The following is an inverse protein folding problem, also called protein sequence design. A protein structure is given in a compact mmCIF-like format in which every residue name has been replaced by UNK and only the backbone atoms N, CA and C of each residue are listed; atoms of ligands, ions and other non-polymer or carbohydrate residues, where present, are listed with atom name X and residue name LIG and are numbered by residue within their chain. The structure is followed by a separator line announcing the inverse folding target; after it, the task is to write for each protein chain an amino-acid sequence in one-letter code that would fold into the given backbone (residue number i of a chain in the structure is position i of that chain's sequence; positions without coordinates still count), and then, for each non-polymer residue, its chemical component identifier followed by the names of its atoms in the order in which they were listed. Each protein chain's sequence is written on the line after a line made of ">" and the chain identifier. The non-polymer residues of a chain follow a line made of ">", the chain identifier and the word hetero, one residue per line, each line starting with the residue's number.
data_IF_060497555540
#
_entry.id   IF_060497555540
#
_cell.length_a   1.000
_cell.length_b   1.000
_cell.length_c   1.000
_cell.angle_alpha   90.00
_cell.angle_beta   90.00
_cell.angle_gamma   90.00
#
_symmetry.space_group_name_H-M   'P 1'
#
loop_
_entity.id
_entity.type
_entity.pdbx_description
1 polymer ?
#
# COMPACT_ATOMS: atom_id res chain seq x y z
N UNK A 1 29.29 -56.01 25.63
CA UNK A 1 28.22 -54.34 26.06
C UNK A 1 28.07 -55.02 27.44
N UNK A 2 29.14 -54.42 28.58
CA UNK A 2 27.93 -54.81 29.73
C UNK A 2 27.20 -53.76 29.64
N UNK A 3 25.85 -53.50 29.61
CA UNK A 3 24.69 -52.53 30.07
C UNK A 3 25.02 -51.97 31.64
N UNK A 4 25.29 -50.42 31.16
CA UNK A 4 25.63 -49.52 32.42
C UNK A 4 23.56 -49.67 33.21
N UNK A 5 23.52 -50.89 33.41
CA UNK A 5 22.43 -50.63 34.69
C UNK A 5 21.92 -50.40 35.95
N UNK A 6 22.15 -49.36 36.57
CA UNK A 6 21.56 -48.50 37.59
C UNK A 6 22.04 -47.34 37.56
N UNK A 7 23.24 -46.85 36.56
CA UNK A 7 24.24 -45.49 36.73
C UNK A 7 23.04 -44.66 36.57
N UNK A 8 23.01 -43.00 37.74
CA UNK A 8 22.80 -42.25 37.18
C UNK A 8 23.69 -40.95 37.09
N UNK A 9 23.70 -40.28 36.12
CA UNK A 9 24.25 -38.85 35.76
C UNK A 9 23.34 -37.77 36.02
N UNK A 10 24.13 -36.70 36.27
CA UNK A 10 23.86 -35.67 37.01
C UNK A 10 24.69 -33.97 36.45
N UNK A 11 23.97 -33.64 35.38
CA UNK A 11 24.73 -32.24 35.43
C UNK A 11 24.09 -30.99 35.54
N UNK A 12 25.09 -30.38 36.11
CA UNK A 12 24.80 -29.50 36.80
C UNK A 12 25.59 -28.56 36.42
N UNK A 13 24.69 -27.17 35.72
CA UNK A 13 25.38 -25.91 35.57
C UNK A 13 25.22 -24.44 35.99
N UNK A 14 26.33 -23.71 36.07
CA UNK A 14 25.85 -22.58 36.72
C UNK A 14 27.17 -21.49 36.16
N UNK A 15 26.34 -20.33 35.69
CA UNK A 15 27.17 -19.34 35.25
C UNK A 15 28.07 -18.24 36.24
N UNK A 16 29.28 -18.55 35.93
CA UNK A 16 30.40 -17.96 37.35
C UNK A 16 30.32 -16.53 36.87
N UNK A 17 30.46 -16.15 36.21
CA UNK A 17 30.49 -14.45 35.50
C UNK A 17 30.66 -14.34 34.33
N UNK A 18 30.48 -12.85 33.62
CA UNK A 18 30.39 -13.05 32.49
C UNK A 18 30.44 -10.65 32.54
N UNK A 19 31.29 -10.74 31.43
CA UNK A 19 31.41 -9.55 30.85
C UNK A 19 30.92 -9.22 29.65
N UNK A 20 29.90 -7.81 29.48
CA UNK A 20 29.91 -7.70 27.88
C UNK A 20 30.67 -6.54 27.89
N UNK A 21 31.19 -6.27 27.02
CA UNK A 21 32.19 -5.33 26.49
C UNK A 21 32.26 -4.68 25.17
N UNK A 22 31.67 -3.14 24.26
CA UNK A 22 31.83 -2.84 23.45
C UNK A 22 32.67 -2.30 23.53
N UNK A 23 33.69 -3.06 21.89
CA UNK A 23 34.48 -1.99 21.63
C UNK A 23 34.28 -1.62 20.17
N UNK A 24 34.50 -0.14 20.07
CA UNK A 24 33.83 0.80 19.24
C UNK A 24 35.31 0.88 18.56
N UNK A 25 35.51 0.15 17.16
CA UNK A 25 37.00 0.40 16.58
C UNK A 25 36.53 1.78 15.28
N UNK A 26 35.63 2.33 15.21
CA UNK A 26 34.68 3.56 14.95
C UNK A 26 33.97 3.86 14.68
N UNK A 27 33.35 5.35 14.31
CA UNK A 27 31.74 5.75 14.63
C UNK A 27 30.87 4.55 13.68
N UNK A 28 31.41 3.60 13.01
CA UNK A 28 30.62 3.00 12.32
C UNK A 28 30.75 1.50 12.42
N UNK A 29 31.47 1.18 12.74
CA UNK A 29 32.15 -0.05 13.39
C UNK A 29 32.20 -0.36 14.94
N UNK A 30 31.16 -1.46 15.53
CA UNK A 30 31.59 -1.69 16.84
C UNK A 30 31.80 -3.22 17.00
N UNK A 31 32.55 -3.92 17.88
CA UNK A 31 32.41 -5.29 18.30
C UNK A 31 32.01 -5.68 19.77
N UNK A 32 30.49 -6.06 19.59
CA UNK A 32 30.21 -6.62 21.69
C UNK A 32 30.98 -7.87 21.41
N UNK A 33 31.42 -8.47 22.63
CA UNK A 33 32.35 -8.99 22.43
C UNK A 33 31.93 -9.53 24.39
N UNK A 34 30.66 -10.33 24.10
CA UNK A 34 29.98 -11.59 25.64
C UNK A 34 30.62 -12.94 25.81
N UNK A 35 31.46 -12.70 27.14
CA UNK A 35 32.46 -13.62 27.50
C UNK A 35 31.94 -13.82 28.75
N UNK A 36 31.22 -15.17 28.78
CA UNK A 36 31.01 -15.81 29.86
C UNK A 36 31.69 -17.15 30.17
N UNK A 37 32.22 -16.89 31.75
CA UNK A 37 32.63 -18.46 32.15
C UNK A 37 31.75 -19.12 32.73
N UNK A 38 32.08 -20.48 32.15
CA UNK A 38 30.82 -21.80 33.14
C UNK A 38 31.64 -22.63 33.37
N UNK A 39 31.24 -23.08 34.93
CA UNK A 39 31.45 -24.26 35.41
C UNK A 39 30.47 -25.48 34.99
N UNK A 40 30.99 -27.05 34.40
CA UNK A 40 29.86 -27.74 34.09
C UNK A 40 30.62 -29.05 35.43
N UNK A 41 29.39 -29.46 36.54
CA UNK A 41 29.96 -30.65 37.41
C UNK A 41 29.51 -31.46 36.70
N UNK A 42 29.87 -32.75 36.00
CA UNK A 42 28.75 -34.24 35.94
C UNK A 42 29.29 -35.15 37.11
N UNK A 43 28.68 -35.52 37.49
CA UNK A 43 28.92 -36.28 38.62
C UNK A 43 28.12 -37.98 38.01
N UNK A 44 28.93 -39.12 38.28
CA UNK A 44 28.56 -40.16 37.81
C UNK A 44 28.51 -41.63 38.79
N UNK A 45 27.14 -41.76 39.24
CA UNK A 45 27.08 -43.01 40.29
C UNK A 45 27.40 -44.41 39.88
N UNK A 46 27.24 -45.18 40.30
CA UNK A 46 27.28 -46.64 39.95
C UNK A 46 26.43 -47.38 41.01
N UNK A 47 25.63 -48.72 40.50
CA UNK A 47 24.41 -48.99 41.28
C UNK A 47 25.25 -49.76 42.83
N UNK A 48 26.32 -49.57 42.70
CA UNK A 48 27.16 -50.24 44.21
C UNK A 48 27.52 -49.07 45.23
N UNK A 49 26.99 -47.99 44.94
CA UNK A 49 26.98 -46.46 45.56
C UNK A 49 28.43 -45.76 44.78
N UNK A 50 29.13 -46.38 44.68
CA UNK A 50 30.47 -45.53 44.07
C UNK A 50 29.86 -44.41 43.46
N UNK A 51 31.10 -43.13 43.16
CA UNK A 51 30.76 -42.45 42.86
C UNK A 51 32.16 -41.34 42.31
N UNK A 52 31.87 -40.71 40.87
CA UNK A 52 32.50 -39.94 40.48
C UNK A 52 32.41 -38.75 40.03
N UNK A 53 33.15 -37.39 40.01
CA UNK A 53 32.51 -36.39 39.86
C UNK A 53 33.73 -35.54 38.81
N UNK A 54 33.40 -35.45 37.22
CA UNK A 54 34.54 -34.67 36.39
C UNK A 54 33.85 -33.10 36.83
N UNK A 55 34.93 -32.29 36.92
CA UNK A 55 34.94 -30.61 36.85
C UNK A 55 35.48 -30.48 35.10
N UNK A 56 34.17 -28.87 34.51
CA UNK A 56 35.15 -28.66 33.22
C UNK A 56 34.58 -26.90 33.74
N UNK A 57 35.65 -26.38 33.68
CA UNK A 57 35.87 -24.82 33.37
C UNK A 57 35.80 -24.38 32.26
N UNK A 58 35.29 -23.49 31.57
CA UNK A 58 35.11 -23.19 30.14
C UNK A 58 35.06 -21.53 30.10
N UNK A 59 35.20 -21.02 29.39
CA UNK A 59 35.01 -19.83 28.57
C UNK A 59 34.59 -19.62 27.54
N UNK A 60 33.35 -19.27 26.97
CA UNK A 60 32.18 -19.08 26.00
C UNK A 60 32.77 -17.71 25.78
N UNK A 61 33.02 -17.25 24.61
CA UNK A 61 33.21 -15.35 23.95
C UNK A 61 32.48 -15.84 22.41
N UNK A 62 31.24 -14.60 22.53
CA UNK A 62 30.62 -14.50 21.58
C UNK A 62 31.12 -12.61 21.35
N UNK A 63 31.85 -12.82 19.93
CA UNK A 63 32.00 -11.40 19.30
C UNK A 63 31.39 -11.37 18.21
N UNK A 64 30.23 -10.22 18.58
CA UNK A 64 29.10 -10.05 17.40
C UNK A 64 29.70 -8.42 16.44
N UNK A 65 30.42 -8.59 15.52
CA UNK A 65 30.40 -7.07 14.32
C UNK A 65 28.77 -6.67 14.30
N UNK A 66 29.42 -5.46 14.71
CA UNK A 66 28.03 -4.33 14.40
C UNK A 66 28.81 -3.94 13.56
N UNK A 67 28.50 -3.61 12.38
CA UNK A 67 28.52 -2.91 10.97
C UNK A 67 27.30 -1.95 10.82
N UNK A 68 27.79 -0.71 11.19
CA UNK A 68 27.03 0.51 10.96
C UNK A 68 27.52 0.47 9.39
N UNK A 69 26.39 -0.16 7.72
CA UNK A 69 26.36 0.47 6.82
C UNK A 69 26.22 2.03 6.92
N UNK A 70 27.97 2.91 6.49
CA UNK A 70 27.62 3.93 6.51
C UNK A 70 27.07 4.73 5.40
N UNK A 71 25.67 4.61 4.91
CA UNK A 71 25.15 5.41 4.45
C UNK A 71 24.45 6.69 5.50
N UNK A 72 23.80 7.56 4.60
CA UNK A 72 23.37 8.75 5.38
C UNK A 72 22.12 8.21 6.30
N UNK A 73 21.92 8.13 7.42
CA UNK A 73 21.00 8.41 8.17
C UNK A 73 19.54 7.81 8.36
N UNK A 74 18.97 6.75 7.51
CA UNK A 74 17.69 6.80 7.19
C UNK A 74 18.46 4.95 6.03
N UNK A 75 16.92 4.33 6.62
CA UNK A 75 16.95 2.86 5.69
C UNK A 75 17.20 1.34 5.88
N UNK A 76 17.72 1.65 7.64
CA UNK A 76 16.87 0.06 7.90
C UNK A 76 15.98 -0.02 8.41
N UNK A 77 14.79 0.60 8.62
CA UNK A 77 13.57 0.55 8.54
C UNK A 77 13.01 -0.13 7.31
N UNK A 78 13.04 -1.22 7.68
CA UNK A 78 11.97 -2.19 6.60
C UNK A 78 10.44 -2.03 6.78
N UNK A 79 9.64 -1.42 5.97
CA UNK A 79 8.16 -1.23 6.22
C UNK A 79 7.67 -3.04 5.97
N UNK A 80 8.49 -4.15 5.93
CA UNK A 80 8.26 -5.75 6.10
C UNK A 80 7.56 -5.48 7.53
N UNK A 81 8.82 -4.72 8.14
CA UNK A 81 8.51 -5.21 9.92
C UNK A 81 6.81 -4.18 10.25
N UNK A 82 6.15 -3.86 9.65
CA UNK A 82 4.83 -3.93 9.74
C UNK A 82 4.10 -4.56 9.24
N UNK A 83 2.95 -5.09 9.84
CA UNK A 83 1.62 -6.19 9.50
C UNK A 83 0.95 -4.96 8.35
N UNK A 84 0.92 -3.58 8.94
CA UNK A 84 0.01 -2.49 8.33
C UNK A 84 0.88 -1.13 8.99
N UNK A 85 1.29 -0.42 7.61
CA UNK A 85 1.70 1.27 7.92
C UNK A 85 0.58 2.01 7.56
N UNK A 86 0.43 3.06 8.27
CA UNK A 86 -0.61 4.44 7.64
C UNK A 86 0.34 5.92 7.95
N UNK A 87 0.63 6.53 6.98
CA UNK A 87 1.57 7.57 7.39
C UNK A 87 0.45 8.90 7.74
N UNK A 88 -0.80 8.37 7.71
CA UNK A 88 -2.00 9.11 7.97
C UNK A 88 -3.40 8.07 8.06
N UNK A 89 -3.48 7.90 9.65
CA UNK A 89 -4.19 6.94 10.23
C UNK A 89 -5.91 8.06 10.40
N UNK A 90 -5.84 9.34 10.17
CA UNK A 90 -6.82 9.62 10.13
C UNK A 90 -6.76 10.87 9.98
N UNK A 91 -6.95 11.66 8.44
CA UNK A 91 -6.79 12.33 7.70
C UNK A 91 -8.19 13.19 8.53
N UNK A 92 -9.04 13.22 8.50
CA UNK A 92 -10.01 14.28 8.41
C UNK A 92 -11.15 13.66 9.52
N UNK A 93 -11.58 13.92 10.55
CA UNK A 93 -12.46 13.40 11.75
C UNK A 93 -13.89 12.95 10.92
N UNK A 94 -13.72 11.73 10.61
CA UNK A 94 -14.06 11.05 9.94
C UNK A 94 -14.20 9.84 9.17
N UNK A 95 -13.26 9.48 9.40
CA UNK A 95 -12.63 8.42 8.64
C UNK A 95 -12.16 7.37 10.07
N UNK A 96 -12.81 6.58 10.69
CA UNK A 96 -12.67 5.71 11.07
C UNK A 96 -11.87 4.43 10.71
N UNK A 97 -11.33 3.76 11.66
CA UNK A 97 -10.95 2.47 11.09
C UNK A 97 -12.10 1.36 10.78
N UNK A 98 -12.17 1.01 9.60
CA UNK A 98 -13.20 -0.10 8.82
C UNK A 98 -12.86 -1.24 10.37
N UNK A 99 -13.83 -1.94 10.49
CA UNK A 99 -13.97 -3.45 11.22
C UNK A 99 -12.93 -4.26 10.13
N UNK A 100 -12.09 -5.03 11.64
CA UNK A 100 -11.13 -6.09 10.58
C UNK A 100 -10.11 -6.67 11.59
N UNK A 101 -9.48 -7.39 11.18
CA UNK A 101 -8.30 -7.85 12.03
C UNK A 101 -6.85 -7.65 11.39
N UNK A 102 -5.70 -7.14 12.42
CA UNK A 102 -4.63 -7.32 11.61
C UNK A 102 -3.78 -8.07 12.34
N UNK A 103 -3.04 -9.20 11.77
CA UNK A 103 -2.38 -9.89 12.51
C UNK A 103 -0.94 -10.00 13.11
N UNK A 104 -0.14 -8.48 12.28
CA UNK A 104 1.26 -8.12 12.51
C UNK A 104 1.00 -6.60 13.09
N UNK A 105 2.49 -6.16 13.53
CA UNK A 105 2.37 -4.87 14.32
C UNK A 105 1.91 -3.56 13.30
N UNK A 106 1.22 -2.55 13.85
CA UNK A 106 0.69 -1.69 12.89
C UNK A 106 1.26 -0.13 13.61
N UNK A 107 1.20 0.23 13.14
CA UNK A 107 1.88 1.55 12.97
C UNK A 107 0.78 2.74 11.95
N UNK A 108 1.03 4.03 12.55
CA UNK A 108 0.55 5.62 12.11
C UNK A 108 1.67 6.40 12.21
N UNK A 109 1.94 7.19 11.16
CA UNK A 109 2.72 8.50 11.80
C UNK A 109 2.04 9.58 12.57
N UNK A 110 0.49 9.33 12.42
CA UNK A 110 -0.36 10.58 13.04
C UNK A 110 -1.09 9.91 14.60
N UNK A 111 -2.51 9.51 14.54
CA UNK A 111 -3.37 8.79 15.29
C UNK A 111 -4.39 8.04 14.72
N UNK A 112 -4.69 7.01 15.42
CA UNK A 112 -5.86 6.63 14.52
C UNK A 112 -7.19 6.95 15.23
N UNK A 113 -8.54 6.65 14.24
CA UNK A 113 -9.98 6.72 14.80
C UNK A 113 -10.53 6.02 14.79
N UNK A 114 -11.32 5.69 15.65
CA UNK A 114 -12.32 4.38 15.87
C UNK A 114 -14.00 4.52 16.37
N UNK A 115 -14.77 3.50 16.40
CA UNK A 115 -15.97 3.89 16.48
C UNK A 115 -16.02 2.80 17.06
N UNK A 116 -16.96 2.91 18.72
CA UNK A 116 -17.54 1.72 19.23
C UNK A 116 -18.13 0.95 18.69
N UNK A 117 -19.00 1.38 17.59
CA UNK A 117 -19.57 0.28 16.84
C UNK A 117 -19.16 -0.57 15.41
N UNK A 118 -17.72 -0.29 15.48
CA UNK A 118 -16.63 -1.06 14.51
C UNK A 118 -16.13 -1.68 15.46
N UNK A 119 -15.84 -2.99 14.88
CA UNK A 119 -14.54 -3.95 15.45
C UNK A 119 -13.64 -4.02 14.76
N UNK A 120 -12.42 -3.71 15.73
CA UNK A 120 -10.85 -3.60 15.13
C UNK A 120 -10.42 -4.52 16.25
N UNK A 121 -9.55 -5.89 15.76
CA UNK A 121 -8.59 -6.31 16.51
C UNK A 121 -7.32 -6.54 16.02
N UNK A 122 -6.28 -5.81 17.00
CA UNK A 122 -4.62 -6.37 16.75
C UNK A 122 -4.30 -7.25 17.79
N UNK A 123 -3.89 -8.10 16.93
CA UNK A 123 -2.99 -9.35 17.64
C UNK A 123 -1.79 -9.38 17.86
N UNK A 124 -0.98 -8.03 17.17
CA UNK A 124 -0.15 -7.56 18.07
C UNK A 124 0.39 -5.82 18.15
N UNK A 125 1.47 -5.48 18.08
CA UNK A 125 1.71 -3.87 19.13
C UNK A 125 1.43 -3.45 17.79
N UNK A 126 0.38 -2.42 18.41
CA UNK A 126 -0.34 -1.00 17.75
C UNK A 126 0.59 -0.04 18.13
N UNK A 127 1.38 1.21 17.36
CA UNK A 127 1.92 2.28 17.78
C UNK A 127 1.19 3.61 16.84
N UNK A 128 1.24 4.56 17.51
CA UNK A 128 1.14 5.69 16.67
C UNK A 128 2.34 7.05 17.31
N UNK A 129 2.05 8.14 16.57
CA UNK A 129 2.99 9.42 16.90
C UNK A 129 1.81 10.14 17.86
N UNK A 130 1.16 10.64 17.95
CA UNK A 130 -0.04 11.27 19.06
C UNK A 130 0.01 10.70 19.94
N UNK A 131 -0.08 11.50 21.17
CA UNK A 131 -0.71 10.65 22.17
C UNK A 131 -1.91 10.32 23.18
N UNK A 132 -2.82 10.30 21.72
CA UNK A 132 -4.13 9.47 22.09
C UNK A 132 -4.71 9.50 20.73
N UNK A 133 -5.75 8.52 20.54
CA UNK A 133 -7.06 8.44 19.38
C UNK A 133 -7.69 9.20 19.99
N UNK A 134 -8.67 9.62 18.29
CA UNK A 134 -10.25 9.74 18.10
C UNK A 134 -11.29 8.61 18.56
N UNK A 135 -12.57 8.36 19.24
CA UNK A 135 -13.52 7.84 19.70
C UNK A 135 -14.74 8.09 19.55
N UNK A 136 -15.66 7.45 18.98
CA UNK A 136 -16.75 7.95 19.14
C UNK A 136 -16.74 9.47 18.40
N UNK A 137 -16.16 10.67 18.83
CA UNK A 137 -16.50 11.52 18.27
C UNK A 137 -14.98 12.30 17.60
N UNK A 138 -15.94 12.17 16.16
CA UNK A 138 -15.15 12.72 14.82
C UNK A 138 -15.80 14.19 14.44
N UNK A 139 -15.36 14.63 15.84
CA UNK A 139 -15.63 16.00 15.26
C UNK A 139 -14.30 16.77 14.83
N UNK A 140 -14.31 17.55 13.77
CA UNK A 140 -13.14 18.25 13.16
C UNK A 140 -12.93 19.59 13.71
N UNK A 141 -13.84 20.11 15.05
CA UNK A 141 -13.96 21.11 15.46
C UNK A 141 -13.03 21.08 16.98
N UNK A 142 -13.12 20.84 17.22
CA UNK A 142 -12.73 20.21 18.62
C UNK A 142 -12.62 18.55 18.73
N UNK A 143 -11.02 18.07 18.38
CA UNK A 143 -10.65 16.65 18.42
C UNK A 143 -10.89 16.50 20.10
N UNK A 144 -11.78 15.75 20.33
CA UNK A 144 -11.60 14.74 21.81
C UNK A 144 -10.97 13.64 21.53
N UNK A 145 -9.92 13.82 22.05
CA UNK A 145 -8.55 13.06 21.83
C UNK A 145 -8.75 12.19 22.99
N UNK A 146 -9.15 10.93 23.03
CA UNK A 146 -8.56 9.87 24.11
C UNK A 146 -7.58 9.64 24.53
N UNK A 147 -6.72 9.24 25.26
CA UNK A 147 -5.30 8.63 25.72
C UNK A 147 -5.37 7.37 24.83
N UNK A 148 -4.47 6.82 24.40
CA UNK A 148 -3.76 6.02 23.65
C UNK A 148 -4.25 4.51 24.81
N UNK A 149 -5.46 3.96 24.49
CA UNK A 149 -6.05 2.40 25.47
C UNK A 149 -4.75 1.43 25.61
N UNK A 150 -4.72 1.29 27.33
CA UNK A 150 -3.88 0.05 27.82
C UNK A 150 -4.17 -1.06 27.88
N UNK A 151 -5.71 -1.33 27.72
CA UNK A 151 -6.56 -2.51 27.25
C UNK A 151 -7.69 -1.96 26.39
N UNK A 152 -8.35 -3.31 26.27
CA UNK A 152 -9.17 -3.32 25.11
C UNK A 152 -10.51 -2.25 25.52
N UNK A 153 -10.92 -1.75 24.59
CA UNK A 153 -11.90 -1.28 24.59
C UNK A 153 -13.30 -1.37 23.87
N UNK A 154 -14.36 -0.57 23.77
CA UNK A 154 -15.44 -1.33 22.94
C UNK A 154 -15.08 -0.97 21.74
N UNK A 155 -15.33 -1.67 20.58
CA UNK A 155 -14.70 -2.23 19.30
C UNK A 155 -13.49 -1.48 19.11
N UNK A 156 -12.30 -2.01 19.72
CA UNK A 156 -10.70 -1.96 20.18
C UNK A 156 -10.22 -3.43 20.83
N UNK A 157 -10.20 -4.33 20.16
CA UNK A 157 -9.19 -5.01 21.09
C UNK A 157 -7.87 -5.33 20.44
N UNK A 158 -7.11 -5.11 21.82
CA UNK A 158 -5.97 -5.06 21.13
C UNK A 158 -4.88 -6.23 22.10
N UNK A 159 -4.18 -6.69 21.46
CA UNK A 159 -2.76 -7.83 22.22
C UNK A 159 -1.94 -7.66 23.55
N UNK A 160 -1.69 -8.29 24.16
CA UNK A 160 -0.88 -8.37 25.10
C UNK A 160 0.33 -7.72 25.40
N UNK A 161 0.58 -7.34 24.29
CA UNK A 161 1.72 -6.01 23.76
C UNK A 161 1.64 -4.49 23.22
N UNK A 162 0.28 -4.49 23.68
CA UNK A 162 -0.72 -3.38 23.84
C UNK A 162 -0.54 -2.26 22.70
N UNK A 163 -0.99 -1.18 23.24
CA UNK A 163 -1.11 0.13 22.08
C UNK A 163 0.07 0.95 22.73
N UNK A 164 0.96 1.71 22.54
CA UNK A 164 1.91 3.08 22.75
C UNK A 164 2.10 3.61 21.73
N UNK A 165 2.55 4.71 22.63
CA UNK A 165 3.38 6.13 21.59
C UNK A 165 4.57 5.31 20.78
N UNK A 166 4.77 5.64 19.65
CA UNK A 166 5.98 5.79 19.37
C UNK A 166 6.46 6.82 18.15
N UNK A 167 8.07 7.31 18.17
CA UNK A 167 8.23 8.53 17.19
C UNK A 167 7.95 7.87 16.43
N UNK A 168 7.37 9.01 14.60
CA UNK A 168 7.36 9.38 13.59
C UNK A 168 8.35 8.28 12.82
N UNK A 169 7.99 7.73 11.95
CA UNK A 169 8.74 6.61 10.86
C UNK A 169 9.03 7.96 9.65
N UNK A 170 10.33 8.32 9.22
CA UNK A 170 10.58 8.62 8.13
C UNK A 170 10.05 7.87 7.07
N UNK A 171 9.42 8.73 6.04
CA UNK A 171 8.70 8.14 5.11
C UNK A 171 10.27 7.95 3.66
N UNK A 172 10.26 6.92 3.18
CA UNK A 172 11.16 6.76 2.17
C UNK A 172 10.61 8.50 0.99
N UNK A 173 12.10 8.81 0.20
CA UNK A 173 12.33 9.80 -0.88
C UNK A 173 11.33 9.30 -1.90
N UNK A 174 10.38 9.57 -2.88
CA UNK A 174 9.62 9.47 -3.30
C UNK A 174 9.85 9.65 -5.05
N UNK A 175 10.92 8.42 -5.01
CA UNK A 175 11.66 8.66 -6.10
C UNK A 175 11.04 7.72 -7.60
N UNK A 176 9.79 7.46 -7.23
CA UNK A 176 9.03 6.22 -8.59
C UNK A 176 7.95 6.95 -8.85
N UNK A 177 7.78 6.98 -9.87
CA UNK A 177 6.10 7.71 -10.48
C UNK A 177 5.31 6.71 -11.13
N UNK A 178 4.75 6.17 -11.10
CA UNK A 178 3.58 5.03 -11.25
C UNK A 178 2.96 5.58 -13.00
N UNK A 179 3.10 6.94 -12.79
CA UNK A 179 2.32 7.46 -13.91
C UNK A 179 3.55 7.40 -15.12
N UNK A 180 5.16 7.38 -14.50
CA UNK A 180 6.18 7.64 -15.67
C UNK A 180 6.38 6.12 -15.87
N UNK A 181 6.39 5.32 -14.78
CA UNK A 181 6.28 3.35 -15.11
C UNK A 181 5.84 2.55 -16.29
N UNK A 182 4.32 3.26 -16.16
CA UNK A 182 3.40 3.18 -17.44
C UNK A 182 4.44 3.38 -19.07
N UNK A 183 5.20 4.18 -19.25
CA UNK A 183 6.06 4.67 -19.92
C UNK A 183 7.61 3.90 -20.40
N UNK A 184 7.84 4.11 -19.43
CA UNK A 184 9.92 3.60 -19.26
C UNK A 184 9.74 2.31 -18.81
N UNK A 185 9.10 1.87 -17.79
CA UNK A 185 9.13 0.36 -16.99
C UNK A 185 10.09 0.14 -15.79
N UNK A 186 10.66 1.55 -15.31
CA UNK A 186 11.42 1.69 -14.64
C UNK A 186 10.46 2.45 -13.35
N UNK A 187 9.81 3.29 -13.38
CA UNK A 187 9.15 4.87 -12.36
C UNK A 187 10.05 5.73 -11.96
N UNK A 188 11.75 5.53 -11.99
CA UNK A 188 12.41 6.00 -11.17
C UNK A 188 12.84 7.81 -12.17
N UNK A 189 12.71 8.58 -11.41
CA UNK A 189 12.43 9.82 -12.02
C UNK A 189 13.94 10.27 -11.88
N UNK A 190 14.83 9.50 -11.57
CA UNK A 190 16.91 9.83 -11.66
C UNK A 190 16.72 10.93 -13.10
N UNK A 191 17.72 12.10 -12.84
CA UNK A 191 18.51 12.75 -14.01
C UNK A 191 19.52 13.08 -14.44
N UNK A 192 20.23 12.10 -15.35
CA UNK A 192 21.66 12.67 -15.29
C UNK A 192 22.01 14.01 -15.27
N UNK A 193 22.75 14.16 -14.42
CA UNK A 193 23.09 15.68 -13.75
C UNK A 193 23.44 16.58 -15.10
N UNK A 194 24.35 16.05 -16.33
CA UNK A 194 25.11 17.34 -16.87
C UNK A 194 23.78 17.50 -17.93
N UNK A 195 22.62 16.93 -18.54
CA UNK A 195 22.13 16.80 -19.63
C UNK A 195 20.35 16.86 -18.51
N UNK A 196 20.31 16.81 -17.75
CA UNK A 196 18.91 16.90 -17.20
C UNK A 196 17.77 15.96 -17.73
N UNK A 197 18.49 15.19 -18.44
CA UNK A 197 17.56 13.83 -18.86
C UNK A 197 17.81 12.67 -18.29
N UNK A 198 16.36 11.74 -18.22
CA UNK A 198 16.37 10.69 -17.64
C UNK A 198 17.33 9.55 -17.48
N UNK A 199 17.79 9.02 -16.65
CA UNK A 199 18.49 8.07 -16.94
C UNK A 199 17.92 6.79 -17.53
N UNK A 200 16.71 6.29 -17.34
CA UNK A 200 16.13 5.64 -17.74
C UNK A 200 14.32 6.25 -18.74
N UNK A 201 14.82 6.91 -19.88
CA UNK A 201 14.23 8.11 -20.27
C UNK A 201 13.04 6.55 -21.23
N UNK A 202 12.26 7.61 -21.68
CA UNK A 202 10.29 6.44 -22.10
C UNK A 202 11.55 6.16 -23.97
N UNK A 203 10.66 4.95 -24.27
CA UNK A 203 10.87 4.72 -26.00
C UNK A 203 10.82 5.99 -26.48
N UNK A 204 10.23 7.08 -26.79
CA UNK A 204 9.96 8.26 -27.39
C UNK A 204 10.13 9.77 -26.54
N UNK A 205 10.94 10.30 -26.23
CA UNK A 205 11.00 11.82 -25.61
C UNK A 205 10.86 13.07 -27.19
N UNK A 206 9.38 13.38 -27.48
CA UNK A 206 9.16 14.41 -28.21
C UNK A 206 10.08 15.68 -28.23
N UNK A 207 10.27 16.18 -29.58
CA UNK A 207 10.96 17.32 -29.88
C UNK A 207 10.31 18.83 -29.79
N UNK A 208 10.88 19.80 -29.70
CA UNK A 208 9.96 21.03 -30.09
C UNK A 208 10.50 21.53 -31.01
N UNK A 209 9.45 22.22 -31.90
CA UNK A 209 9.75 23.27 -33.18
C UNK A 209 11.03 23.42 -33.76
N UNK A 210 12.20 23.65 -32.53
CA UNK A 210 13.60 23.82 -33.13
C UNK A 210 14.29 22.60 -32.76
N UNK A 211 13.61 21.27 -32.16
CA UNK A 211 14.43 19.70 -32.03
C UNK A 211 14.93 19.56 -31.18
N UNK A 212 14.52 20.72 -30.30
CA UNK A 212 14.94 20.41 -28.92
C UNK A 212 14.00 19.22 -28.00
N UNK A 213 14.61 18.36 -26.81
CA UNK A 213 13.79 17.48 -26.20
C UNK A 213 12.77 18.24 -25.31
N UNK A 214 11.30 18.03 -25.31
CA UNK A 214 10.47 18.38 -24.26
C UNK A 214 10.73 17.92 -23.30
N UNK A 215 10.85 18.83 -21.82
CA UNK A 215 10.36 18.09 -20.72
C UNK A 215 9.27 17.28 -20.58
N UNK A 216 10.08 16.15 -20.20
CA UNK A 216 9.65 14.75 -19.67
C UNK A 216 8.53 15.37 -18.53
N UNK A 217 9.06 15.55 -17.07
CA UNK A 217 8.25 16.41 -16.06
C UNK A 217 7.71 17.15 -16.23
N UNK A 218 6.04 18.10 -15.94
CA UNK A 218 5.51 19.52 -15.28
C UNK A 218 6.24 19.58 -13.84
N UNK A 219 5.56 20.52 -13.93
CA UNK A 219 6.32 21.67 -12.38
C UNK A 219 5.91 20.70 -11.26
N UNK A 220 4.94 19.55 -11.45
CA UNK A 220 3.98 19.15 -10.55
C UNK A 220 5.02 17.66 -10.34
N UNK A 221 5.49 17.11 -10.83
CA UNK A 221 6.50 15.89 -11.03
C UNK A 221 5.92 15.14 -11.85
N UNK A 222 4.51 15.60 -12.64
CA UNK A 222 3.52 14.52 -13.35
C UNK A 222 4.18 14.26 -14.68
N UNK A 223 4.23 13.68 -15.99
CA UNK A 223 4.44 13.42 -16.88
C UNK A 223 3.79 14.03 -17.74
N UNK A 224 4.10 15.20 -18.81
CA UNK A 224 3.20 15.69 -19.88
C UNK A 224 2.65 14.97 -20.66
N UNK A 225 1.85 16.05 -21.51
CA UNK A 225 1.09 15.26 -22.00
C UNK A 225 1.34 14.75 -23.12
N UNK A 226 2.47 15.97 -23.86
CA UNK A 226 3.10 15.38 -25.27
C UNK A 226 3.83 14.21 -24.79
N UNK A 227 4.55 13.82 -23.98
CA UNK A 227 5.33 12.51 -23.83
C UNK A 227 4.45 11.29 -23.58
N UNK A 228 3.42 11.58 -23.03
CA UNK A 228 2.34 10.33 -23.10
C UNK A 228 1.84 10.20 -24.09
N UNK A 229 1.66 11.26 -24.85
CA UNK A 229 0.81 10.87 -26.27
C UNK A 229 1.81 10.10 -27.37
N UNK A 230 2.63 10.32 -27.21
CA UNK A 230 4.07 10.00 -27.89
C UNK A 230 3.98 8.35 -27.79
N UNK A 231 3.87 7.75 -26.56
CA UNK A 231 4.23 6.41 -25.86
C UNK A 231 3.33 5.91 -25.79
N UNK A 232 1.88 6.55 -25.86
CA UNK A 232 0.95 5.48 -25.97
C UNK A 232 -0.23 5.24 -26.94
N UNK A 233 -0.89 4.37 -26.61
CA UNK A 233 -2.03 3.73 -28.03
C UNK A 233 -3.47 4.12 -27.48
N UNK A 234 -4.02 3.90 -28.24
CA UNK A 234 -5.48 3.10 -28.08
C UNK A 234 -6.10 1.81 -28.77
N UNK A 235 -6.88 1.40 -28.85
CA UNK A 235 -7.36 0.30 -29.52
C UNK A 235 -7.43 0.23 -30.66
N UNK A 236 -7.67 1.66 -31.49
CA UNK A 236 -7.46 1.70 -32.90
C UNK A 236 -6.08 2.08 -33.07
N UNK A 237 -5.11 1.66 -32.19
CA UNK A 237 -3.79 2.24 -32.58
C UNK A 237 -3.45 3.27 -32.85
N UNK A 238 -4.24 4.49 -32.16
CA UNK A 238 -4.20 5.81 -32.80
C UNK A 238 -3.31 6.42 -31.37
N UNK A 239 -2.05 7.34 -31.25
CA UNK A 239 -1.63 8.03 -30.16
C UNK A 239 -2.54 8.75 -29.77
N UNK A 240 -2.88 8.52 -28.30
CA UNK A 240 -4.03 9.68 -27.15
C UNK A 240 -3.81 11.42 -28.15
N UNK A 241 -5.38 11.95 -28.23
CA UNK A 241 -5.38 13.53 -28.46
C UNK A 241 -4.58 14.15 -27.40
N UNK A 242 -3.97 15.61 -27.59
CA UNK A 242 -3.81 16.29 -26.67
C UNK A 242 -4.50 17.54 -26.79
N UNK A 243 -5.33 17.88 -25.44
CA UNK A 243 -6.24 19.42 -25.90
C UNK A 243 -6.20 19.45 -24.77
N UNK A 244 -6.03 21.25 -24.45
CA UNK A 244 -5.94 22.44 -23.36
C UNK A 244 -4.91 21.75 -22.93
N UNK A 245 -3.73 21.13 -22.99
CA UNK A 245 -2.53 20.39 -22.48
C UNK A 245 -2.70 19.05 -21.38
N UNK A 246 -3.91 18.66 -21.71
CA UNK A 246 -4.44 17.10 -21.33
C UNK A 246 -4.32 16.16 -22.25
N UNK A 247 -4.52 14.78 -22.02
CA UNK A 247 -4.77 13.94 -23.16
C UNK A 247 -6.38 13.50 -22.91
N UNK A 248 -7.31 13.55 -23.92
CA UNK A 248 -8.80 12.83 -24.37
C UNK A 248 -8.71 11.74 -22.92
N UNK A 249 -10.06 12.18 -22.72
CA UNK A 249 -10.45 10.80 -21.93
C UNK A 249 -10.36 9.18 -22.82
N UNK A 250 -9.77 8.39 -22.04
CA UNK A 250 -9.66 6.96 -22.77
C UNK A 250 -8.79 6.02 -21.81
N UNK A 251 -9.12 4.73 -22.47
CA UNK A 251 -7.88 3.96 -21.81
C UNK A 251 -6.75 3.68 -22.67
N UNK A 252 -5.79 3.30 -22.65
CA UNK A 252 -4.08 3.41 -23.32
C UNK A 252 -3.29 2.53 -22.62
N UNK A 253 -2.28 2.02 -24.12
CA UNK A 253 -1.58 1.06 -23.61
C UNK A 253 0.06 2.07 -23.65
N UNK A 254 1.13 1.20 -22.92
CA UNK A 254 2.19 1.88 -23.91
C UNK A 254 3.21 1.34 -24.85
N UNK A 255 2.93 1.87 -26.26
CA UNK A 255 3.08 1.27 -27.22
C UNK A 255 3.58 2.42 -28.10
N UNK A 256 5.14 2.77 -28.00
CA UNK A 256 5.36 4.03 -29.19
C UNK A 256 5.51 3.80 -30.58
N UNK A 257 5.26 2.43 -30.96
CA UNK A 257 5.01 1.87 -32.24
C UNK A 257 3.92 1.44 -33.18
N UNK A 258 2.94 1.50 -31.72
CA UNK A 258 1.74 0.23 -32.07
C UNK A 258 1.70 -0.85 -32.63
N UNK A 259 2.76 -1.72 -31.98
CA UNK A 259 2.75 -2.98 -32.72
C UNK A 259 3.16 -3.86 -30.99
N UNK A 260 4.28 -3.24 -30.27
CA UNK A 260 4.85 -4.27 -29.26
C UNK A 260 4.18 -3.24 -27.97
N UNK A 261 4.62 -3.73 -26.80
CA UNK A 261 4.59 -3.09 -25.58
C UNK A 261 6.02 -2.68 -25.49
N UNK A 262 5.78 -1.20 -24.95
CA UNK A 262 7.02 -0.73 -24.77
C UNK A 262 7.25 -0.10 -22.89
N UNK A 263 6.70 -0.48 -22.72
CA UNK A 263 6.19 0.09 -20.96
C UNK A 263 5.69 -0.75 -20.07
N UNK A 264 5.64 -0.70 -18.64
CA UNK A 264 5.20 -1.84 -17.72
C UNK A 264 3.56 -1.49 -17.61
N UNK A 265 2.97 -0.60 -18.46
CA UNK A 265 1.45 -0.34 -17.85
C UNK A 265 0.65 -0.02 -18.81
N UNK A 266 -0.82 0.22 -18.56
CA UNK A 266 -1.91 0.84 -18.63
C UNK A 266 -2.45 1.89 -18.17
N UNK A 267 -2.66 3.16 -19.37
CA UNK A 267 -3.13 4.54 -18.66
C UNK A 267 -3.97 4.93 -18.91
N UNK A 268 -5.02 5.27 -18.43
CA UNK A 268 -6.75 5.69 -18.09
C UNK A 268 -6.94 7.23 -17.75
N UNK A 269 -7.05 7.74 -18.68
CA UNK A 269 -7.08 9.33 -18.98
C UNK A 269 -8.67 9.42 -18.36
N UNK A 270 -9.09 10.07 -17.24
CA UNK A 270 -10.63 10.41 -16.50
C UNK A 270 -10.70 9.41 -15.46
N UNK A 271 -11.89 9.74 -15.37
CA UNK A 271 -13.36 8.75 -13.98
C UNK A 271 -13.50 7.55 -14.48
N UNK A 272 -13.14 6.46 -14.06
CA UNK A 272 -13.32 5.39 -14.12
C UNK A 272 -14.31 4.84 -12.90
N UNK A 273 -15.55 4.58 -13.71
CA UNK A 273 -16.90 4.48 -13.11
C UNK A 273 -16.91 2.89 -12.72
N UNK A 274 -16.28 1.76 -13.17
CA UNK A 274 -15.98 0.57 -12.78
C UNK A 274 -15.14 -0.06 -13.20
N UNK A 275 -14.19 -0.49 -12.82
CA UNK A 275 -12.70 -0.90 -13.01
C UNK A 275 -13.10 -2.48 -11.78
N UNK A 276 -12.81 -3.67 -12.97
CA UNK A 276 -12.97 -5.25 -12.74
C UNK A 276 -11.95 -5.87 -13.09
N UNK A 277 -11.40 -6.84 -12.11
CA UNK A 277 -9.99 -7.35 -12.16
C UNK A 277 -10.66 -8.87 -12.61
N UNK A 278 -9.86 -9.69 -13.16
CA UNK A 278 -10.50 -11.12 -13.36
C UNK A 278 -8.89 -11.86 -14.04
N UNK A 279 -8.45 -13.14 -12.98
CA UNK A 279 -7.96 -14.06 -14.26
C UNK A 279 -9.07 -15.39 -14.91
N UNK A 280 -8.48 -15.29 -15.98
CA UNK A 280 -9.49 -16.03 -17.10
C UNK A 280 -9.09 -17.55 -17.39
N UNK A 281 -9.85 -18.17 -17.74
CA UNK A 281 -9.78 -19.77 -17.46
C UNK A 281 -8.42 -20.09 -18.51
N UNK A 282 -7.47 -19.41 -18.85
CA UNK A 282 -6.43 -19.23 -19.58
C UNK A 282 -5.16 -19.43 -18.46
N UNK A 283 -5.48 -18.69 -17.23
CA UNK A 283 -4.85 -17.92 -16.24
C UNK A 283 -4.21 -16.46 -16.71
N UNK A 284 -4.66 -15.75 -17.78
CA UNK A 284 -4.25 -14.52 -17.98
C UNK A 284 -5.10 -13.55 -16.92
N UNK A 285 -4.48 -12.70 -16.75
CA UNK A 285 -5.06 -11.15 -16.41
C UNK A 285 -6.20 -10.38 -17.54
N UNK A 286 -6.81 -10.16 -16.53
CA UNK A 286 -7.76 -9.33 -17.68
C UNK A 286 -8.32 -8.16 -16.57
N UNK A 287 -8.21 -6.57 -17.35
CA UNK A 287 -8.79 -5.59 -16.92
C UNK A 287 -9.93 -5.34 -17.94
N UNK A 288 -10.71 -4.88 -17.32
CA UNK A 288 -12.24 -4.70 -17.71
C UNK A 288 -12.49 -2.95 -16.67
N UNK A 289 -12.51 -1.75 -17.93
CA UNK A 289 -11.78 -0.95 -17.48
C UNK A 289 -13.41 0.15 -17.96
N UNK A 290 -14.62 0.69 -16.76
CA UNK A 290 -15.88 1.26 -17.88
C UNK A 290 -15.50 2.92 -17.52
N UNK A 291 -15.40 3.64 -18.23
CA UNK A 291 -15.49 5.16 -18.15
C UNK A 291 -16.75 5.78 -18.99
N UNK A 292 -17.96 6.34 -18.18
CA UNK A 292 -19.19 6.33 -18.78
C UNK A 292 -19.65 5.67 -19.52
N UNK A 293 -20.02 5.41 -20.59
CA UNK A 293 -20.96 4.52 -21.61
C UNK A 293 -20.15 3.43 -22.15
N UNK A 294 -18.56 3.85 -22.17
CA UNK A 294 -17.59 2.78 -23.28
C UNK A 294 -16.97 2.17 -22.02
N UNK A 295 -16.86 1.06 -22.63
CA UNK A 295 -16.03 -0.13 -21.82
C UNK A 295 -14.45 -0.74 -22.54
N UNK A 296 -13.45 -0.39 -22.01
CA UNK A 296 -12.23 -1.30 -22.61
C UNK A 296 -11.69 -2.36 -21.62
N UNK A 297 -11.64 -3.68 -22.03
CA UNK A 297 -10.41 -4.66 -21.85
C UNK A 297 -9.69 -4.55 -21.99
N UNK A 298 -8.52 -4.78 -21.43
CA UNK A 298 -7.08 -5.22 -21.26
C UNK A 298 -6.96 -6.50 -20.97
N UNK A 299 -6.28 -7.57 -21.44
CA UNK A 299 -6.18 -8.71 -21.17
C UNK A 299 -4.55 -8.83 -21.68
N UNK A 300 -3.46 -9.04 -20.58
CA UNK A 300 -2.34 -10.06 -20.82
C UNK A 300 -2.17 -11.01 -20.67
N UNK A 301 -1.25 -11.85 -21.38
CA UNK A 301 -1.08 -13.25 -21.77
C UNK A 301 0.65 -13.54 -21.60
N UNK A 302 0.55 -14.36 -20.40
CA UNK A 302 2.31 -14.22 -19.93
C UNK A 302 2.70 -15.02 -20.86
N UNK A 303 1.89 -16.38 -21.63
CA UNK A 303 2.00 -17.97 -21.47
C UNK A 303 2.19 -17.75 -23.38
N UNK A 304 1.51 -16.04 -23.78
CA UNK A 304 1.84 -16.23 -25.17
C UNK A 304 2.76 -15.06 -25.06
N UNK A 305 2.89 -14.29 -24.46
CA UNK A 305 3.63 -13.06 -24.81
C UNK A 305 3.04 -12.05 -25.35
N UNK A 306 2.08 -11.70 -25.03
CA UNK A 306 1.24 -10.76 -25.71
C UNK A 306 0.14 -9.78 -24.74
N UNK A 307 -0.23 -8.83 -25.21
CA UNK A 307 -1.10 -7.99 -24.54
C UNK A 307 -2.52 -7.52 -25.56
N UNK A 308 -3.91 -7.92 -25.28
CA UNK A 308 -5.21 -7.55 -25.60
C UNK A 308 -5.79 -6.38 -25.09
N UNK A 309 -6.39 -5.51 -26.57
CA UNK A 309 -6.90 -3.99 -26.11
C UNK A 309 -8.33 -4.26 -26.74
N UNK A 310 -9.31 -4.21 -26.34
CA UNK A 310 -10.69 -4.50 -26.98
C UNK A 310 -11.86 -3.68 -26.77
N UNK A 311 -12.45 -2.46 -27.14
CA UNK A 311 -12.99 -1.47 -27.10
C UNK A 311 -14.06 -1.33 -28.20
N UNK A 312 -15.38 -1.10 -28.21
CA UNK A 312 -16.64 -0.76 -29.12
C UNK A 312 -16.43 -1.90 -30.03
N UNK A 313 -16.12 -2.78 -30.12
CA UNK A 313 -16.02 -3.64 -30.98
C UNK A 313 -14.58 -4.30 -31.85
N UNK A 314 -13.67 -3.12 -31.12
CA UNK A 314 -12.53 -3.02 -32.07
C UNK A 314 -11.45 -4.16 -31.59
N UNK A 315 -10.90 -5.04 -31.96
CA UNK A 315 -9.76 -5.64 -30.59
C UNK A 315 -8.34 -5.17 -31.70
N UNK A 316 -7.23 -4.90 -30.82
CA UNK A 316 -6.00 -4.94 -31.15
C UNK A 316 -5.37 -5.68 -30.54
N UNK A 317 -4.38 -6.38 -30.25
CA UNK A 317 -3.38 -7.22 -30.12
C UNK A 317 -1.72 -6.68 -30.62
N UNK A 318 -1.44 -6.41 -29.48
CA UNK A 318 0.27 -6.41 -29.48
C UNK A 318 0.89 -7.54 -28.86
N UNK A 319 2.58 -7.53 -29.40
CA UNK A 319 3.54 -8.42 -29.23
C UNK A 319 3.99 -7.52 -27.80
N UNK A 320 4.55 -8.61 -27.07
CA UNK A 320 5.05 -8.16 -25.64
C UNK A 320 3.71 -8.66 -24.62
N UNK A 321 4.37 -8.35 -23.04
CA UNK A 321 3.55 -8.02 -21.97
C UNK A 321 4.01 -6.80 -21.09
N UNK A 322 3.38 -6.52 -20.17
CA UNK A 322 3.77 -5.41 -19.06
C UNK A 322 5.27 -6.33 -18.08
N UNK A 323 6.43 -5.10 -18.53
CA UNK A 323 7.15 -5.40 -17.33
C UNK A 323 7.76 -4.67 -16.13
N UNK A 324 7.55 -5.12 -15.19
CA UNK A 324 8.56 -4.06 -13.82
C UNK A 324 10.58 -4.60 -14.38
N UNK A 325 10.94 -3.38 -14.86
CA UNK A 325 12.41 -2.91 -14.81
C UNK A 325 13.15 -2.01 -13.67
N UNK A 326 12.37 -1.64 -12.39
CA UNK A 326 12.92 -0.78 -11.69
C UNK A 326 13.88 -1.83 -10.63
N UNK A 327 13.98 -3.46 -10.62
CA UNK A 327 15.19 -3.97 -11.02
C UNK A 327 16.34 -4.17 -12.66
N UNK A 328 17.05 -3.72 -12.76
CA UNK A 328 17.52 -4.18 -14.12
C UNK A 328 18.17 -5.04 -14.53
N UNK A 329 18.27 -5.95 -12.99
CA UNK A 329 18.93 -7.18 -13.10
C UNK A 329 18.01 -8.19 -13.41
N UNK A 330 16.93 -8.05 -12.56
CA UNK A 330 15.87 -9.10 -12.38
C UNK A 330 14.32 -7.98 -13.08
N UNK A 331 14.28 -8.77 -14.19
CA UNK A 331 12.91 -7.63 -15.31
C UNK A 331 12.17 -9.42 -14.34
N UNK A 332 10.60 -8.41 -14.22
CA UNK A 332 10.01 -9.25 -14.33
C UNK A 332 8.71 -9.08 -14.69
N UNK A 333 7.53 -9.76 -15.05
CA UNK A 333 6.06 -9.70 -15.46
C UNK A 333 5.69 -8.51 -14.13
N UNK A 334 4.67 -7.68 -14.65
CA UNK A 334 4.65 -6.90 -13.59
C UNK A 334 3.69 -5.58 -14.73
N UNK A 335 2.50 -5.25 -13.95
CA UNK A 335 1.85 -3.69 -14.35
C UNK A 335 1.80 -3.08 -13.74
N UNK A 336 1.93 -1.59 -14.01
CA UNK A 336 1.47 -0.36 -13.70
C UNK A 336 0.19 0.28 -13.93
N UNK A 337 -0.97 0.29 -13.35
CA UNK A 337 -2.33 0.72 -14.38
C UNK A 337 -2.28 2.15 -13.39
N UNK A 338 -1.94 3.24 -14.11
CA UNK A 338 -2.31 4.68 -13.14
C UNK A 338 -3.74 5.15 -14.00
N UNK A 339 -4.98 5.64 -13.55
CA UNK A 339 -5.41 6.33 -13.14
C UNK A 339 -5.55 7.76 -13.08
N UNK A 340 -5.14 8.77 -14.06
CA UNK A 340 -5.07 10.11 -14.22
C UNK A 340 -7.23 11.32 -13.63
N UNK A 341 -7.42 10.54 -12.68
CA UNK A 341 -8.58 10.56 -12.75
C UNK A 341 -9.07 9.60 -11.19
N UNK A 342 -10.24 8.96 -10.73
CA UNK A 342 -10.99 8.37 -9.93
C UNK A 342 -11.29 6.96 -10.20
N UNK A 343 -10.97 6.31 -9.35
CA UNK A 343 -11.66 4.75 -9.64
C UNK A 343 -12.90 4.73 -8.57
N UNK A 344 -14.01 4.87 -9.24
CA UNK A 344 -15.40 4.64 -8.21
C UNK A 344 -15.91 3.65 -7.40
N UNK A 345 -15.34 2.83 -8.46
CA UNK A 345 -15.71 1.13 -7.93
C UNK A 345 -14.89 0.39 -8.64
N UNK A 346 -13.91 -0.70 -7.44
CA UNK A 346 -13.02 -1.26 -8.21
C UNK A 346 -13.17 -2.74 -7.09
N UNK A 347 -13.37 -3.78 -8.23
CA UNK A 347 -13.57 -4.88 -7.48
C UNK A 347 -12.79 -6.32 -8.75
N UNK A 348 -13.07 -7.26 -7.92
CA UNK A 348 -12.75 -8.74 -8.57
C UNK A 348 -14.05 -9.69 -9.51
N UNK A 349 -13.99 -10.51 -9.96
CA UNK A 349 -14.43 -11.37 -11.07
C UNK A 349 -15.61 -11.13 -10.81
N UNK A 350 -16.75 -10.92 -10.15
CA UNK A 350 -17.84 -11.37 -9.74
C UNK A 350 -18.64 -10.64 -10.61
N UNK A 351 -19.18 -11.00 -12.11
CA UNK A 351 -20.36 -10.96 -13.07
C UNK A 351 -20.92 -12.08 -12.43
N UNK A 352 -22.38 -12.31 -11.94
CA UNK A 352 -23.12 -13.46 -11.67
C UNK A 352 -22.36 -14.19 -10.73
N UNK A 353 -22.54 -15.71 -11.18
CA UNK A 353 -22.38 -17.12 -10.56
C UNK A 353 -20.65 -17.32 -10.34
N UNK A 354 -19.82 -17.02 -11.28
CA UNK A 354 -18.57 -17.36 -11.48
C UNK A 354 -17.83 -16.64 -10.41
N UNK A 355 -17.21 -17.02 -9.64
CA UNK A 355 -16.25 -16.76 -8.48
C UNK A 355 -14.71 -16.25 -9.38
N UNK A 356 -14.19 -15.68 -10.29
CA UNK A 356 -12.94 -15.87 -10.47
C UNK A 356 -11.79 -15.19 -9.69
N UNK A 357 -10.73 -15.41 -9.62
CA UNK A 357 -10.02 -14.65 -8.70
C UNK A 357 -9.14 -13.16 -9.85
N UNK A 358 -9.76 -12.30 -9.13
CA UNK A 358 -9.25 -11.06 -9.15
C UNK A 358 -7.50 -10.77 -9.83
N UNK A 359 -7.09 -11.19 -9.59
CA UNK A 359 -5.54 -11.55 -9.61
C UNK A 359 -4.73 -12.55 -9.60
N UNK A 360 -4.65 -13.02 -11.12
CA UNK A 360 -4.08 -14.32 -11.78
C UNK A 360 -2.64 -14.56 -11.25
N UNK A 361 -2.32 -16.00 -11.05
CA UNK A 361 -0.79 -16.47 -10.17
C UNK A 361 0.15 -15.94 -10.54
N UNK A 362 0.52 -15.15 -11.81
CA UNK A 362 1.67 -14.60 -12.02
C UNK A 362 1.23 -13.26 -12.65
N UNK A 363 0.67 -12.37 -12.22
CA UNK A 363 0.53 -11.33 -12.18
C UNK A 363 0.87 -10.53 -10.64
N UNK A 364 1.84 -9.44 -11.09
CA UNK A 364 2.06 -8.35 -10.39
C UNK A 364 1.54 -6.93 -10.73
N UNK A 365 0.50 -6.50 -9.77
CA UNK A 365 -0.48 -5.24 -10.68
C UNK A 365 -0.01 -3.97 -9.46
N UNK A 366 0.38 -2.85 -9.90
CA UNK A 366 0.16 -1.98 -9.28
C UNK A 366 -1.34 -0.72 -9.64
N UNK A 367 -1.73 -0.47 -8.91
CA UNK A 367 -3.03 0.51 -9.41
C UNK A 367 -2.79 1.75 -8.66
N UNK A 368 -2.63 2.65 -9.47
CA UNK A 368 -2.37 4.04 -9.33
C UNK A 368 -3.69 4.94 -9.58
N UNK A 369 -4.73 5.81 -8.85
CA UNK A 369 -5.30 6.65 -9.03
C UNK A 369 -4.64 8.10 -8.75
N UNK A 370 -4.81 8.95 -9.55
CA UNK A 370 -4.68 10.27 -9.12
C UNK A 370 -5.68 10.53 -7.93
N UNK A 371 -6.72 11.12 -7.96
CA UNK A 371 -7.60 10.98 -6.84
C UNK A 371 -8.00 9.29 -5.97
N UNK A 372 -9.40 9.22 -5.49
CA UNK A 372 -9.86 8.17 -5.29
C UNK A 372 -9.94 6.77 -5.11
N UNK A 373 -9.78 5.97 -5.13
CA UNK A 373 -10.41 4.64 -5.01
C UNK A 373 -11.55 4.01 -4.30
N UNK A 374 -12.56 3.30 -4.57
CA UNK A 374 -13.64 3.01 -3.87
C UNK A 374 -13.56 1.42 -4.38
N UNK A 375 -13.10 0.10 -3.47
CA UNK A 375 -13.16 -0.69 -3.17
C UNK A 375 -14.51 -1.21 -3.02
N UNK A 376 -15.29 -2.03 -3.69
CA UNK A 376 -16.72 -1.51 -3.68
C UNK A 376 -16.95 -3.84 -3.98
N UNK A 377 -16.00 -4.32 -4.09
CA UNK A 377 -16.40 -6.04 -4.44
C UNK A 377 -14.67 -6.64 -3.82
N UNK A 378 -14.90 -8.16 -3.60
CA UNK A 378 -13.68 -8.53 -3.63
C UNK A 378 -12.64 -8.76 -4.32
N UNK A 379 -11.44 -8.88 -3.59
CA UNK A 379 -10.46 -9.16 -4.48
C UNK A 379 -9.42 -10.39 -4.19
N UNK A 380 -10.08 -11.29 -5.14
CA UNK A 380 -9.47 -12.58 -4.63
C UNK A 380 -8.34 -12.88 -5.51
N UNK A 381 -7.23 -13.21 -4.58
CA UNK A 381 -5.69 -13.86 -5.31
C UNK A 381 -5.95 -15.40 -5.74
N UNK A 382 -5.69 -15.71 -7.07
CA UNK A 382 -5.56 -16.90 -7.62
C UNK A 382 -4.82 -17.91 -6.72
N UNK A 383 -3.88 -17.42 -6.19
CA UNK A 383 -2.86 -18.46 -5.00
C UNK A 383 -2.71 -17.50 -3.92
N UNK A 384 -3.33 -18.17 -3.08
CA UNK A 384 -3.67 -17.15 -1.42
C UNK A 384 -2.45 -17.26 -0.73
N UNK A 385 -2.07 -16.18 -0.12
CA UNK A 385 -0.41 -16.35 0.62
C UNK A 385 -1.60 -16.84 1.99
N UNK A 386 -2.64 -16.97 2.80
CA UNK A 386 -2.71 -17.80 3.89
C UNK A 386 -3.99 -18.91 3.51
N UNK A 387 -3.88 -20.03 3.97
CA UNK A 387 -4.88 -20.97 4.20
C UNK A 387 -6.11 -20.55 4.83
N UNK A 388 -7.16 -20.75 4.58
CA UNK A 388 -8.50 -20.52 5.40
C UNK A 388 -8.59 -20.41 6.92
N UNK A 389 -7.54 -21.45 7.46
CA UNK A 389 -7.73 -20.98 9.35
C UNK A 389 -6.39 -19.77 9.60
N UNK A 390 -6.20 -18.87 8.59
CA UNK A 390 -5.06 -18.01 8.67
C UNK A 390 -3.53 -18.52 8.50
N UNK A 391 -3.26 -19.23 8.78
CA UNK A 391 -2.11 -19.76 8.62
C UNK A 391 -1.26 -19.42 7.25
N UNK A 392 -0.04 -19.21 7.17
CA UNK A 392 0.86 -19.00 6.13
C UNK A 392 0.58 -20.30 5.14
N UNK A 393 0.73 -19.92 4.01
CA UNK A 393 0.66 -21.07 2.86
C UNK A 393 2.11 -21.54 2.60
N UNK A 394 2.37 -23.04 2.28
CA UNK A 394 3.81 -23.95 2.53
C UNK A 394 4.47 -23.23 1.57
N UNK A 395 4.23 -22.32 0.43
CA UNK A 395 4.91 -21.90 -0.45
C UNK A 395 4.93 -20.66 -1.03
N UNK A 396 5.13 -19.62 0.32
CA UNK A 396 5.08 -18.40 0.25
C UNK A 396 6.23 -17.63 -0.36
N UNK A 397 7.05 -18.77 -0.57
CA UNK A 397 8.35 -18.08 -1.12
C UNK A 397 8.32 -18.31 -2.65
N UNK A 398 7.54 -18.88 -3.28
CA UNK A 398 7.06 -19.14 -4.78
C UNK A 398 5.10 -18.58 -5.12
N UNK A 399 5.17 -17.74 -4.12
CA UNK A 399 3.96 -16.90 -5.30
C UNK A 399 4.21 -16.00 -5.37
N UNK A 400 4.04 -15.10 -6.71
CA UNK A 400 3.86 -14.64 -7.79
C UNK A 400 2.77 -13.24 -7.63
N UNK A 401 1.97 -13.79 -7.01
CA UNK A 401 0.71 -12.82 -7.78
C UNK A 401 0.72 -11.33 -6.29
N UNK A 402 1.22 -10.35 -6.81
CA UNK A 402 0.97 -9.46 -5.72
C UNK A 402 0.51 -8.07 -6.19
N UNK A 403 -0.66 -7.48 -5.34
CA UNK A 403 -1.42 -6.14 -5.72
C UNK A 403 -0.68 -5.60 -4.86
N UNK A 404 -0.55 -4.49 -5.25
CA UNK A 404 -0.59 -2.64 -4.79
C UNK A 404 -1.66 -1.72 -4.83
N UNK A 405 -2.33 -0.96 -4.38
CA UNK A 405 -3.27 0.00 -4.36
C UNK A 405 -2.98 1.20 -3.55
N UNK A 406 -2.96 2.39 -5.22
CA UNK A 406 -2.35 3.26 -4.37
C UNK A 406 -3.11 4.79 -4.84
N UNK A 407 -3.43 6.02 -4.06
CA UNK A 407 -3.23 6.67 -4.55
C UNK A 407 -2.37 8.36 -4.23
N UNK A 408 -2.76 9.24 -5.26
CA UNK A 408 -1.66 10.45 -5.09
C UNK A 408 -1.87 11.12 -4.62
N UNK A 409 -3.68 11.88 -4.34
CA UNK A 409 -3.93 12.50 -4.05
C UNK A 409 -5.07 12.50 -3.04
N UNK A 410 -5.77 11.29 -2.98
CA UNK A 410 -6.91 10.28 -2.98
C UNK A 410 -6.50 10.23 -1.40
N UNK A 411 -8.13 9.28 -1.48
CA UNK A 411 -8.45 8.15 -0.45
C UNK A 411 -8.39 6.73 -0.58
N UNK A 412 -8.20 5.65 -0.40
CA UNK A 412 -8.82 4.25 -0.66
C UNK A 412 -9.82 4.20 -0.01
N UNK A 413 -11.05 4.10 -0.66
CA UNK A 413 -12.42 3.85 0.85
C UNK A 413 -12.46 2.25 0.50
N UNK A 414 -12.73 1.36 1.95
CA UNK A 414 -13.38 -0.20 1.54
C UNK A 414 -14.90 0.03 1.99
N UNK A 415 -15.19 -0.67 0.73
CA UNK A 415 -17.21 -0.48 1.23
C UNK A 415 -17.34 -2.23 1.56
N UNK A 416 -17.25 -2.56 2.62
CA UNK A 416 -18.61 -3.44 3.39
C UNK A 416 -20.38 -3.40 3.12
N UNK A 417 -20.47 -4.29 1.88
CA UNK A 417 -21.66 -4.69 1.76
C UNK A 417 -21.98 -5.65 2.71
N UNK A 418 -21.95 -5.44 4.04
CA UNK A 418 -22.52 -6.29 5.05
C UNK A 418 -23.76 -7.40 4.22
N UNK A 419 -24.17 -8.54 4.64
CA UNK A 419 -25.16 -9.00 4.84
C UNK A 419 -26.21 -8.38 5.19
N UNK A 420 -27.06 -7.27 4.38
CA UNK A 420 -28.16 -6.89 4.49
C UNK A 420 -29.00 -8.01 4.89
N UNK A 421 -29.57 -8.88 6.33
CA UNK A 421 -30.11 -9.42 6.82
C UNK A 421 -31.83 -8.66 6.06
N UNK A 422 -32.50 -9.09 5.39
CA UNK A 422 -33.65 -8.68 4.96
C UNK A 422 -34.53 -9.59 6.22
N UNK A 423 -34.08 -8.51 7.14
CA UNK A 423 -35.71 -8.93 8.15
C UNK A 423 -37.04 -9.26 6.90
N UNK A 424 -37.29 -9.86 6.93
CA UNK A 424 -39.01 -10.45 6.23
C UNK A 424 -39.54 -10.40 7.41
N UNK A 425 -39.94 -9.35 7.59
CA UNK A 425 -41.05 -9.08 8.69
C UNK A 425 -42.19 -10.26 8.22
N UNK A 426 -43.09 -10.83 9.35
CA UNK A 426 -43.77 -12.27 9.45
C UNK A 426 -44.92 -11.03 9.06
N UNK A 427 -45.35 -11.24 8.11
CA UNK A 427 -46.48 -10.75 7.98
C UNK A 427 -48.10 -11.32 8.51
N UNK A 428 -48.23 -10.39 10.33
CA UNK A 428 -49.54 -11.05 10.65
C UNK A 428 -50.80 -10.59 9.94
N UNK A 429 -51.43 -11.10 9.37
CA UNK A 429 -52.68 -11.17 8.94
C UNK A 429 -53.71 -10.33 9.87
N UNK A 430 -54.57 -9.32 10.03
CA UNK A 430 -55.53 -9.29 10.94
C UNK A 430 -56.17 -8.19 9.92
N UNK A 431 -57.58 -8.19 10.17
CA UNK A 431 -58.40 -7.67 8.82
C UNK A 431 -59.08 -5.71 9.46
N UNK A 432 -58.87 -5.47 8.20
CA UNK A 432 -60.14 -4.12 8.11
C UNK A 432 -60.99 -3.43 9.03
N UNK A 433 -61.35 -2.07 9.04
CA UNK A 433 -62.35 -1.46 9.15
C UNK A 433 -62.04 0.07 9.06
N UNK A 434 -63.49 -0.02 7.55
CA UNK A 434 -63.48 1.53 7.03
C UNK A 434 -62.72 2.93 7.22
N UNK A 435 -63.48 3.17 5.61
CA UNK A 435 -64.03 4.45 5.42
C UNK A 435 -63.75 6.24 6.05
N UNK A 436 -63.57 6.93 5.41
CA UNK A 436 -63.25 8.03 4.19
C UNK A 436 -62.83 9.24 4.01
N UNK A 437 -62.45 10.16 3.28
CA UNK A 437 -61.61 11.00 2.77
C UNK A 437 -61.43 12.50 2.92
N UNK A 438 -60.51 12.91 2.29
CA UNK A 438 -60.44 14.79 1.77
C UNK A 438 -60.20 15.49 2.84
N UNK A 439 -58.86 16.19 2.88
CA UNK A 439 -58.69 17.79 2.67
C UNK A 439 -57.52 18.23 2.42
N UNK A 440 -57.25 18.82 0.80
CA UNK A 440 -56.11 19.20 0.22
C UNK A 440 -56.05 20.98 1.07
N UNK A 441 -54.49 20.64 1.11
CA UNK A 441 -54.30 22.57 0.95
C UNK A 441 -52.92 22.88 0.76
N UNK A 442 -52.43 23.93 -0.18
CA UNK A 442 -51.11 23.85 -0.39
C UNK A 442 -51.20 25.27 0.40
N UNK A 443 -49.87 25.99 0.66
CA UNK A 443 -49.37 26.96 0.28
C UNK A 443 -47.83 27.35 0.63
N UNK A 444 -47.56 28.13 -0.26
CA UNK A 444 -46.29 29.71 -0.15
C UNK A 444 -45.05 28.98 0.40
N UNK A 445 -44.11 29.29 0.06
CA UNK A 445 -43.49 30.74 -0.96
C UNK A 445 -43.01 31.52 0.17
N UNK A 446 -41.58 32.32 0.59
CA UNK A 446 -41.17 33.05 1.00
C UNK A 446 -39.60 33.15 0.80
N UNK A 447 -39.45 33.74 -0.73
CA UNK A 447 -37.78 34.68 -0.61
C UNK A 447 -37.50 35.44 0.13
N UNK A 448 -35.90 35.61 0.85
CA UNK A 448 -35.42 36.94 1.05
C UNK A 448 -34.37 37.04 0.89
N UNK A 449 -33.99 38.18 -0.59
CA UNK A 449 -32.82 38.53 -0.54
C UNK A 449 -32.47 39.98 0.12
N UNK A 450 -31.08 40.26 0.24
CA UNK A 450 -30.74 41.13 1.16
C UNK A 450 -29.29 40.72 0.59
N UNK A 451 -28.38 42.25 0.00
CA UNK A 451 -27.23 41.96 -0.03
C UNK A 451 -26.90 43.13 0.61
N UNK A 452 -25.16 43.20 0.46
CA UNK A 452 -24.14 44.32 0.53
C UNK A 452 -24.01 44.79 1.78
N UNK A 453 -22.99 44.34 2.25
CA UNK A 453 -21.12 45.88 2.01
C UNK A 453 -20.33 45.69 2.60
N UNK A 454 -19.33 45.72 2.06
CA UNK A 454 -17.86 45.27 2.42
C UNK A 454 -17.36 46.53 2.98
N UNK A 455 -15.97 46.77 3.59
CA UNK A 455 -15.78 48.60 3.44
C UNK A 455 -13.98 47.65 3.28
N UNK A 456 -13.37 48.16 2.75
CA UNK A 456 -11.74 48.05 1.76
C UNK A 456 -10.81 49.17 3.17
N UNK A 457 -9.88 49.09 3.14
CA UNK A 457 -8.80 49.49 3.98
C UNK A 457 -7.33 49.57 3.02
N UNK A 458 -6.62 50.52 2.53
CA UNK A 458 -5.85 51.00 1.82
C UNK A 458 -4.75 52.05 2.75
N UNK A 459 -3.57 51.65 2.09
CA UNK A 459 -2.80 52.81 2.56
C UNK A 459 -1.87 52.73 3.80
N UNK A 460 -0.50 52.98 4.16
CA UNK A 460 0.93 52.91 3.22
C UNK A 460 1.90 52.38 4.54
N UNK A 461 2.40 52.52 3.30
CA UNK A 461 4.66 52.92 3.47
C UNK A 461 5.56 52.79 4.74
N UNK A 462 6.75 52.12 3.61
CA UNK A 462 8.03 52.13 4.63
C UNK A 462 8.72 51.42 4.11
N UNK A 463 9.88 51.88 3.35
CA UNK A 463 10.75 51.54 2.58
C UNK A 463 12.00 51.69 3.82
N UNK A 464 13.73 50.48 3.54
CA UNK A 464 14.71 51.16 4.28
C UNK A 464 15.23 49.62 4.31
N UNK A 465 16.60 49.82 2.78
CA UNK A 465 17.79 48.82 2.79
C UNK A 465 18.09 48.38 4.25
N UNK A 466 19.34 47.45 4.66
CA UNK A 466 20.51 47.46 4.91
C UNK A 466 21.38 45.95 4.94
N UNK A 467 22.50 45.89 4.34
CA UNK A 467 23.01 44.89 4.24
C UNK A 467 24.17 44.89 5.43
N UNK A 468 24.50 43.72 6.23
CA UNK A 468 25.61 43.37 6.88
C UNK A 468 25.60 42.04 7.38
N UNK A 469 26.47 41.15 6.77
CA UNK A 469 27.84 41.10 7.24
C UNK A 469 28.00 39.88 8.11
N UNK A 470 28.96 38.52 7.47
CA UNK A 470 30.03 37.78 8.23
C UNK A 470 30.01 37.50 9.60
N UNK A 471 29.61 36.37 10.37
CA UNK A 471 30.97 35.60 10.86
C UNK A 471 30.40 33.95 10.45
#
# INVERSE_FOLDING_TARGET
>A
MDQLNGSTFTVTYSPISGSVSLITADKYNATESSTFRYAIAVTGKTGAGGSATVHETGRLSIDTTLLATGGPTGRDFKFSGFGAFFDNGDTNASAPLASGTFSGPVHTNTHFAFLSSRSVTFRNVVSQVDNGIRYDNLSNTTPNVTPIPNTSIAGITISTEGYKQAPAVPLPADLFSQEYAVINNTGIRDLVALTGLPVDPPAVIPVDGLGNPIAIFDASGRVTASVLAANLRNVANNPPTVSGGSLVNGVYVSSSNGSSIAGAGIYVQGDVSDMQLYADTNGDQVYVIQQGGTTTTVRTSYANGTTTLSSGGTTRTYTGVFTDRSDPANIQPGVSLYVAGSINSLRGGKNGSTVRPAIAASTRLTITAQRHITVTGDIKYANPVANSDGTAVSNLNTLQNVLGIYTDDGQIQTMWLGPVLASRSMGRWLPSIARRPMTQAASRARSYTQAVQRPALTIAGGLSEAACSQR
#
